data_IF_321928043092
#
_entry.id   IF_321928043092
#
_cell.length_a   1.000
_cell.length_b   1.000
_cell.length_c   1.000
_cell.angle_alpha   90.00
_cell.angle_beta   90.00
_cell.angle_gamma   90.00
#
_symmetry.space_group_name_H-M   'P 1'
#
loop_
_entity.id
_entity.type
_entity.pdbx_description
1 polymer ?
#
# COMPACT_ATOMS: atom_id res chain seq x y z
N UNK A 1 10.26 -4.22 -15.96
CA UNK A 1 9.15 -5.51 -15.12
C UNK A 1 8.58 -5.53 -16.58
N UNK A 2 7.74 -4.20 -17.00
CA UNK A 2 6.89 -5.08 -18.38
C UNK A 2 7.51 -6.28 -19.23
N UNK A 3 8.50 -5.88 -19.58
CA UNK A 3 9.14 -6.44 -20.52
C UNK A 3 9.59 -7.76 -19.62
N UNK A 4 9.46 -8.18 -18.60
CA UNK A 4 9.45 -9.72 -18.18
C UNK A 4 8.15 -10.27 -18.17
N UNK A 5 7.18 -9.66 -17.73
CA UNK A 5 5.53 -10.17 -18.22
C UNK A 5 5.44 -10.12 -19.31
N UNK A 6 5.79 -9.60 -20.15
CA UNK A 6 5.47 -9.78 -21.82
C UNK A 6 6.40 -11.48 -22.31
N UNK A 7 7.73 -11.79 -21.87
CA UNK A 7 8.44 -12.65 -22.31
C UNK A 7 8.22 -13.73 -21.79
N UNK A 8 7.99 -13.94 -20.37
CA UNK A 8 7.74 -15.26 -20.07
C UNK A 8 7.01 -16.35 -20.52
N UNK A 9 6.29 -15.80 -21.34
CA UNK A 9 5.10 -16.73 -22.22
C UNK A 9 5.74 -17.40 -23.46
N UNK A 10 6.97 -17.42 -24.20
CA UNK A 10 7.63 -17.55 -25.29
C UNK A 10 8.76 -18.44 -25.17
N UNK A 11 8.93 -18.70 -24.48
CA UNK A 11 10.16 -19.58 -23.96
C UNK A 11 10.15 -20.94 -23.46
N UNK A 12 11.33 -21.96 -24.39
CA UNK A 12 11.25 -23.53 -24.37
C UNK A 12 11.84 -23.64 -23.26
N UNK A 13 11.33 -24.73 -22.55
CA UNK A 13 11.91 -25.07 -20.81
C UNK A 13 13.05 -25.18 -20.03
N UNK A 14 14.51 -25.08 -21.22
CA UNK A 14 15.84 -25.26 -20.79
C UNK A 14 16.37 -23.97 -20.97
N UNK A 15 15.69 -23.01 -21.22
CA UNK A 15 16.05 -21.76 -21.29
C UNK A 15 15.85 -20.64 -20.18
N UNK A 16 14.55 -21.03 -20.04
CA UNK A 16 14.01 -20.91 -18.73
C UNK A 16 14.48 -20.22 -17.78
N UNK A 17 15.63 -21.08 -16.84
CA UNK A 17 15.81 -21.17 -15.92
C UNK A 17 17.03 -20.26 -16.09
N UNK A 18 18.07 -20.15 -16.65
CA UNK A 18 18.54 -19.54 -17.10
C UNK A 18 18.44 -17.64 -16.78
N UNK A 19 17.51 -17.31 -17.89
CA UNK A 19 17.01 -15.96 -17.91
C UNK A 19 16.37 -15.78 -16.72
N UNK A 20 14.88 -16.75 -16.08
CA UNK A 20 14.67 -16.49 -14.51
C UNK A 20 15.95 -16.08 -13.60
N UNK A 21 16.89 -16.42 -13.26
CA UNK A 21 18.21 -16.38 -12.62
C UNK A 21 18.80 -14.73 -12.85
N UNK A 22 18.67 -14.45 -14.28
CA UNK A 22 19.13 -13.35 -15.33
C UNK A 22 18.01 -12.11 -14.80
N UNK A 23 16.66 -12.52 -14.83
CA UNK A 23 15.91 -11.17 -14.35
C UNK A 23 15.46 -10.75 -12.94
N UNK A 24 15.52 -12.03 -12.24
CA UNK A 24 15.37 -12.23 -11.10
C UNK A 24 16.49 -11.36 -10.43
N UNK A 25 17.88 -11.73 -10.73
CA UNK A 25 18.83 -10.89 -10.38
C UNK A 25 19.18 -9.38 -11.08
N UNK A 26 18.51 -8.91 -11.64
CA UNK A 26 17.79 -7.68 -12.53
C UNK A 26 16.99 -6.86 -11.35
N UNK A 27 15.90 -7.37 -10.84
CA UNK A 27 14.66 -7.34 -10.07
C UNK A 27 15.45 -6.77 -8.69
N UNK A 28 15.74 -7.85 -8.19
CA UNK A 28 16.71 -7.59 -7.01
C UNK A 28 17.65 -6.42 -6.80
N UNK A 29 18.46 -6.17 -8.63
CA UNK A 29 19.83 -4.97 -8.29
C UNK A 29 18.73 -3.91 -8.64
N UNK A 30 17.68 -3.79 -9.20
CA UNK A 30 17.17 -2.43 -8.90
C UNK A 30 16.27 -2.53 -8.13
N UNK A 31 15.72 -3.27 -6.58
CA UNK A 31 15.33 -3.41 -6.01
C UNK A 31 15.99 -2.75 -4.36
N UNK A 32 17.40 -3.46 -4.56
CA UNK A 32 18.55 -2.50 -4.21
C UNK A 32 19.11 -1.17 -4.28
N UNK A 33 19.19 -0.53 -5.86
CA UNK A 33 19.42 0.46 -6.33
C UNK A 33 18.21 1.17 -5.12
N UNK A 34 16.79 0.59 -5.77
CA UNK A 34 15.70 1.69 -4.84
C UNK A 34 15.72 1.73 -3.24
N UNK A 35 16.01 1.19 -2.52
CA UNK A 35 16.40 1.08 -1.69
C UNK A 35 17.30 2.27 -1.30
N UNK A 36 18.65 2.06 -2.05
CA UNK A 36 19.52 2.80 -1.66
C UNK A 36 19.25 4.37 -2.02
N UNK A 37 18.74 4.16 -3.31
CA UNK A 37 18.13 5.96 -3.81
C UNK A 37 16.83 6.42 -2.67
N UNK A 38 16.36 5.59 -2.30
CA UNK A 38 15.38 5.67 -1.05
C UNK A 38 16.05 6.42 0.30
N UNK A 39 16.92 5.69 0.50
CA UNK A 39 17.61 6.17 1.98
C UNK A 39 18.84 7.26 2.03
N UNK A 40 19.21 7.61 0.17
CA UNK A 40 19.94 8.91 -0.21
C UNK A 40 18.69 9.85 -0.23
N UNK A 41 17.13 9.90 -0.56
CA UNK A 41 16.61 10.96 -0.21
C UNK A 41 16.36 11.36 0.88
N UNK A 42 16.92 10.73 2.09
CA UNK A 42 16.72 11.58 2.77
C UNK A 42 17.52 12.94 2.93
N UNK A 43 19.00 12.31 3.00
CA UNK A 43 20.22 13.23 2.96
C UNK A 43 19.89 14.05 1.58
N UNK A 44 18.88 14.39 1.24
CA UNK A 44 18.87 14.98 -0.05
C UNK A 44 18.54 16.98 -0.05
N UNK A 45 19.63 17.83 -0.48
CA UNK A 45 19.56 19.27 -0.40
C UNK A 45 18.29 19.15 -0.06
N UNK A 46 16.96 19.23 -1.44
CA UNK A 46 16.20 19.69 -1.02
C UNK A 46 14.90 19.33 -0.10
N UNK A 47 15.60 17.76 0.56
CA UNK A 47 14.50 17.51 0.96
C UNK A 47 14.91 18.00 2.61
N UNK A 48 16.29 17.96 2.80
CA UNK A 48 16.67 18.55 3.97
C UNK A 48 16.19 20.19 4.17
N UNK A 49 16.65 21.24 3.05
CA UNK A 49 16.07 22.53 2.81
C UNK A 49 14.47 22.64 2.93
N UNK A 50 13.72 21.83 2.59
CA UNK A 50 11.77 21.56 3.13
C UNK A 50 11.73 21.18 4.42
N UNK A 51 12.75 20.38 5.20
CA UNK A 51 12.45 20.06 6.61
C UNK A 51 12.74 21.34 7.21
N UNK A 52 13.93 22.65 7.35
CA UNK A 52 14.66 23.26 8.09
C UNK A 52 14.54 24.70 7.89
N UNK A 53 13.39 25.07 6.11
CA UNK A 53 13.17 26.24 5.54
C UNK A 53 12.12 26.87 6.84
N UNK A 54 12.30 27.63 7.26
CA UNK A 54 11.85 29.36 8.10
C UNK A 54 10.77 29.74 7.04
N UNK A 55 11.07 29.63 5.83
CA UNK A 55 10.15 30.77 5.25
C UNK A 55 8.93 29.75 4.44
N UNK A 56 9.09 28.21 3.79
CA UNK A 56 8.16 27.39 3.61
C UNK A 56 6.99 26.40 4.22
N UNK A 57 8.08 26.97 6.10
CA UNK A 57 7.00 26.34 7.00
C UNK A 57 6.44 27.44 7.52
N UNK A 58 6.97 29.07 7.26
CA UNK A 58 5.59 29.92 7.86
C UNK A 58 4.92 30.09 6.98
N UNK A 59 5.20 30.44 5.18
CA UNK A 59 3.90 30.10 4.30
C UNK A 59 3.08 29.22 4.57
N UNK A 60 2.84 27.80 4.75
CA UNK A 60 2.28 26.69 4.14
C UNK A 60 1.93 26.10 5.75
N UNK A 61 2.76 26.32 6.45
CA UNK A 61 2.13 25.42 8.01
C UNK A 61 2.77 25.58 8.97
N UNK A 62 2.88 27.26 9.47
CA UNK A 62 3.19 28.21 10.42
C UNK A 62 3.33 27.27 11.89
N UNK A 63 2.16 26.21 12.34
CA UNK A 63 2.05 25.46 13.34
C UNK A 63 3.10 23.99 13.60
N UNK A 64 3.64 23.82 12.07
CA UNK A 64 4.50 22.42 11.91
C UNK A 64 5.90 23.19 13.12
N UNK A 65 6.37 24.26 13.21
CA UNK A 65 7.46 24.84 14.40
C UNK A 65 7.25 23.77 15.65
N UNK A 66 6.26 24.34 16.00
CA UNK A 66 5.45 23.47 17.04
C UNK A 66 5.50 21.98 17.63
N UNK A 67 4.79 21.64 16.16
CA UNK A 67 4.93 20.06 16.50
C UNK A 67 5.98 19.24 16.84
N UNK A 68 5.67 18.60 17.89
CA UNK A 68 6.41 17.54 18.38
C UNK A 68 6.66 16.38 17.46
N UNK A 69 7.73 15.77 17.13
CA UNK A 69 7.87 14.56 16.33
C UNK A 69 6.99 13.26 16.44
N UNK A 70 6.23 13.31 17.22
CA UNK A 70 5.01 12.53 17.36
C UNK A 70 3.68 13.09 17.13
N UNK A 71 3.43 13.97 16.92
CA UNK A 71 2.27 14.91 15.87
C UNK A 71 3.17 14.46 14.23
N UNK A 72 3.68 15.13 14.48
CA UNK A 72 4.44 14.79 13.06
C UNK A 72 4.08 13.53 12.07
N UNK A 73 4.63 12.07 13.06
CA UNK A 73 4.28 11.23 12.38
C UNK A 73 2.93 11.11 11.95
N UNK A 74 2.04 11.36 13.19
CA UNK A 74 0.71 11.37 13.47
C UNK A 74 -0.24 11.38 11.97
N UNK A 75 0.54 13.41 12.31
CA UNK A 75 -0.39 13.56 10.87
C UNK A 75 -0.17 13.15 9.40
N UNK A 76 1.21 12.33 9.12
CA UNK A 76 1.51 12.11 8.31
C UNK A 76 0.97 10.75 7.48
N UNK A 77 0.86 10.26 8.83
CA UNK A 77 -0.16 8.22 9.10
C UNK A 77 -1.77 9.04 8.91
N UNK A 78 -2.18 10.02 9.64
CA UNK A 78 -3.72 10.37 9.19
C UNK A 78 -4.32 10.82 8.31
N UNK A 79 -3.52 11.29 7.54
CA UNK A 79 -3.53 12.40 6.03
C UNK A 79 -3.22 10.83 5.03
N UNK A 80 -2.52 10.16 5.29
CA UNK A 80 -2.29 8.81 4.15
C UNK A 80 -3.61 8.00 4.25
N UNK A 81 -3.72 7.16 5.04
CA UNK A 81 -4.82 6.49 5.44
C UNK A 81 -6.08 6.79 5.11
N UNK A 82 -6.49 8.47 5.34
CA UNK A 82 -7.53 9.07 5.18
C UNK A 82 -7.69 9.18 3.53
N UNK A 83 -7.01 9.60 2.38
CA UNK A 83 -6.99 9.19 1.14
C UNK A 83 -7.06 7.80 0.67
N UNK A 84 -6.38 7.02 1.36
CA UNK A 84 -6.06 5.56 1.06
C UNK A 84 -7.35 4.96 1.19
N UNK A 85 -8.27 4.55 2.24
CA UNK A 85 -9.09 4.31 3.36
C UNK A 85 -10.20 4.58 3.21
N UNK A 86 -10.55 5.80 3.97
CA UNK A 86 -11.86 6.73 4.18
C UNK A 86 -12.16 7.50 2.93
N UNK A 87 -11.62 8.29 2.21
CA UNK A 87 -12.19 8.95 0.64
C UNK A 87 -12.07 7.55 0.19
N UNK A 88 -12.58 8.37 -1.03
CA UNK A 88 -12.83 7.42 -2.14
C UNK A 88 -11.15 7.52 -3.06
N UNK A 89 -10.69 5.98 -3.14
CA UNK A 89 -9.40 5.99 -3.93
C UNK A 89 -9.86 4.88 -4.73
N UNK A 90 -9.97 4.79 -6.07
CA UNK A 90 -10.35 4.06 -7.02
C UNK A 90 -9.23 2.90 -6.88
N UNK A 91 -7.86 3.25 -7.25
CA UNK A 91 -6.71 2.49 -7.26
C UNK A 91 -6.72 1.47 -6.11
N UNK A 92 -6.65 2.27 -4.80
CA UNK A 92 -6.86 1.23 -3.87
C UNK A 92 -7.80 0.18 -3.71
N UNK A 93 -9.02 0.54 -4.02
CA UNK A 93 -10.06 0.02 -3.84
C UNK A 93 -9.84 -1.23 -5.03
N UNK A 94 -9.51 -0.99 -6.14
CA UNK A 94 -9.31 -2.24 -7.26
C UNK A 94 -8.07 -2.60 -6.73
N UNK A 95 -6.86 -2.51 -6.06
CA UNK A 95 -6.30 -3.48 -5.08
C UNK A 95 -7.00 -4.42 -4.67
N UNK A 96 -7.54 -3.77 -3.34
CA UNK A 96 -8.38 -4.52 -2.67
C UNK A 96 -9.17 -5.93 -3.23
N UNK A 97 -10.14 -5.02 -4.59
CA UNK A 97 -10.82 -6.36 -4.92
C UNK A 97 -9.88 -7.34 -5.45
N UNK A 98 -8.47 -7.22 -5.85
CA UNK A 98 -7.81 -8.36 -6.70
C UNK A 98 -7.14 -9.20 -5.27
N UNK A 99 -6.85 -8.59 -4.03
CA UNK A 99 -6.71 -9.21 -2.83
C UNK A 99 -7.97 -10.49 -2.47
N UNK A 100 -8.76 -9.73 -2.81
CA UNK A 100 -9.86 -10.54 -2.94
C UNK A 100 -10.60 -11.54 -3.35
N UNK A 101 -10.45 -11.18 -4.79
CA UNK A 101 -10.28 -12.56 -5.66
C UNK A 101 -9.24 -13.63 -5.63
N UNK A 102 -8.03 -13.70 -4.94
CA UNK A 102 -7.20 -14.79 -4.60
C UNK A 102 -7.66 -15.24 -3.39
N UNK A 103 -8.23 -14.49 -2.44
CA UNK A 103 -9.24 -14.89 -0.86
C UNK A 103 -10.53 -15.72 -1.63
N UNK A 104 -11.23 -15.42 -2.22
CA UNK A 104 -11.83 -16.24 -2.65
C UNK A 104 -11.68 -17.12 -3.89
N UNK A 105 -10.56 -17.22 -4.40
CA UNK A 105 -9.91 -18.55 -4.89
C UNK A 105 -9.60 -19.48 -4.10
N UNK A 106 -8.61 -18.79 -2.98
CA UNK A 106 -8.26 -20.07 -2.07
C UNK A 106 -9.55 -20.25 -1.67
N UNK A 107 -10.28 -20.32 -0.86
CA UNK A 107 -11.85 -20.81 -0.51
C UNK A 107 -12.30 -22.16 -1.80
N UNK A 108 -11.89 -21.51 -2.45
CA UNK A 108 -12.38 -22.47 -3.87
C UNK A 108 -11.43 -23.73 -3.66
N UNK A 109 -10.24 -23.73 -3.65
CA UNK A 109 -9.30 -24.56 -4.09
C UNK A 109 -9.29 -25.56 -2.70
N UNK A 110 -9.62 -24.79 -1.50
CA UNK A 110 -9.90 -25.30 0.18
C UNK A 110 -11.19 -26.64 -0.31
N UNK A 111 -12.05 -25.76 -0.77
CA UNK A 111 -12.99 -27.46 -1.19
C UNK A 111 -12.89 -28.45 -1.92
N UNK A 112 -12.46 -27.65 -3.17
CA UNK A 112 -11.99 -28.71 -4.06
C UNK A 112 -10.86 -30.13 -3.59
N UNK A 113 -10.27 -29.67 -2.85
CA UNK A 113 -9.47 -30.40 -2.57
C UNK A 113 -9.44 -31.54 -1.16
N UNK A 114 -11.16 -31.54 -0.34
CA UNK A 114 -11.38 -31.91 0.70
C UNK A 114 -9.86 -31.80 1.54
N UNK A 115 -8.97 -30.98 1.58
CA UNK A 115 -8.10 -30.30 2.86
C UNK A 115 -9.06 -29.21 3.31
N UNK A 116 -9.33 -29.75 4.46
CA UNK A 116 -9.92 -28.79 5.30
C UNK A 116 -8.82 -28.25 6.30
N UNK A 117 -8.02 -27.40 5.66
CA UNK A 117 -6.91 -27.29 6.55
C UNK A 117 -7.54 -25.56 6.68
N UNK A 118 -7.93 -25.85 7.66
CA UNK A 118 -8.50 -24.16 9.10
C UNK A 118 -7.72 -23.20 8.51
N UNK A 119 -6.59 -23.24 8.25
CA UNK A 119 -5.74 -22.16 7.59
C UNK A 119 -5.99 -21.83 6.99
N UNK A 120 -6.18 -22.33 5.05
CA UNK A 120 -7.11 -21.70 4.37
C UNK A 120 -8.03 -20.83 4.03
N UNK A 121 -8.98 -21.21 5.41
CA UNK A 121 -10.23 -20.55 5.15
C UNK A 121 -9.91 -19.32 5.85
N UNK A 122 -9.19 -19.71 7.49
CA UNK A 122 -8.52 -17.83 7.54
C UNK A 122 -8.09 -16.86 6.76
N UNK A 123 -6.76 -17.65 5.92
CA UNK A 123 -5.91 -16.85 5.25
C UNK A 123 -6.81 -16.07 4.09
N UNK A 124 -8.15 -16.69 3.62
CA UNK A 124 -9.51 -16.12 2.75
C UNK A 124 -10.02 -14.81 3.34
N UNK A 125 -10.23 -15.22 4.50
CA UNK A 125 -11.25 -14.25 4.97
C UNK A 125 -10.22 -12.69 5.78
N UNK A 126 -8.87 -13.29 6.10
CA UNK A 126 -8.03 -12.18 6.39
C UNK A 126 -8.11 -11.23 4.73
N UNK A 127 -8.00 -11.51 3.51
CA UNK A 127 -7.81 -10.72 2.07
C UNK A 127 -9.17 -10.19 1.82
N UNK A 128 -10.47 -10.96 2.40
CA UNK A 128 -11.74 -10.31 1.78
C UNK A 128 -12.11 -8.99 3.14
N UNK A 129 -11.39 -9.10 3.79
CA UNK A 129 -11.76 -8.48 5.25
C UNK A 129 -11.19 -6.96 4.82
N UNK A 130 -10.18 -6.45 4.39
CA UNK A 130 -10.04 -4.80 3.48
C UNK A 130 -10.95 -4.49 2.90
N UNK A 131 -11.78 -5.05 2.18
CA UNK A 131 -12.62 -4.65 0.72
C UNK A 131 -13.91 -4.41 1.72
N UNK A 132 -14.29 -5.63 2.64
CA UNK A 132 -15.65 -5.19 3.10
C UNK A 132 -15.70 -4.52 4.48
N UNK A 133 -14.61 -4.12 5.05
CA UNK A 133 -14.54 -2.67 5.73
C UNK A 133 -14.48 -1.48 4.64
N UNK A 134 -13.53 -1.32 3.57
CA UNK A 134 -13.47 -0.47 2.88
C UNK A 134 -15.39 0.17 2.14
N UNK A 135 -16.21 -1.29 1.98
CA UNK A 135 -17.30 -1.09 1.39
C UNK A 135 -18.06 -0.63 2.76
N UNK A 136 -17.75 -1.18 3.82
CA UNK A 136 -18.82 -0.27 5.53
C UNK A 136 -18.72 0.85 5.76
N UNK A 137 -17.12 1.40 5.41
CA UNK A 137 -16.75 2.70 5.49
C UNK A 137 -17.44 3.63 4.75
N UNK A 138 -17.85 3.21 3.24
CA UNK A 138 -18.20 3.52 2.83
C UNK A 138 -19.86 4.01 2.49
N UNK A 139 -20.66 3.12 2.57
CA UNK A 139 -21.87 2.95 3.17
C UNK A 139 -22.09 3.68 4.57
N UNK A 140 -21.65 3.52 5.89
CA UNK A 140 -21.78 4.68 6.82
C UNK A 140 -21.16 6.31 6.06
N UNK A 141 -21.03 6.53 5.20
CA UNK A 141 -20.22 8.10 4.89
C UNK A 141 -18.79 8.04 5.47
N UNK A 142 -17.80 8.45 4.69
CA UNK A 142 -16.36 8.51 5.31
C UNK A 142 -16.22 9.55 5.82
N UNK A 143 -17.08 10.55 5.84
CA UNK A 143 -17.19 11.98 6.84
C UNK A 143 -17.28 11.87 7.96
N UNK A 144 -17.54 10.87 8.39
CA UNK A 144 -17.71 10.29 10.02
C UNK A 144 -16.43 10.10 10.47
N UNK A 145 -15.61 9.91 9.55
CA UNK A 145 -14.20 9.56 9.76
C UNK A 145 -13.24 10.46 10.04
N UNK A 146 -13.12 11.47 9.11
CA UNK A 146 -12.53 12.46 8.41
C UNK A 146 -12.75 13.75 8.49
N UNK A 147 -11.52 14.53 9.08
CA UNK A 147 -11.51 16.25 9.14
C UNK A 147 -11.26 16.77 8.33
N UNK A 148 -11.48 17.76 7.47
CA UNK A 148 -10.93 19.04 6.87
C UNK A 148 -10.23 19.82 7.60
N UNK A 149 -9.02 20.44 7.79
CA UNK A 149 -8.65 21.36 8.12
C UNK A 149 -8.07 22.47 7.11
N UNK A 150 -8.32 23.91 7.13
CA UNK A 150 -7.77 24.78 6.60
C UNK A 150 -6.25 24.93 6.03
N UNK A 151 -5.80 24.97 7.27
CA UNK A 151 -3.98 24.83 7.02
C UNK A 151 -3.69 23.65 6.64
N UNK A 152 -4.89 22.41 6.27
CA UNK A 152 -4.31 21.54 5.54
C UNK A 152 -5.28 21.22 4.31
N UNK A 153 -4.99 22.49 3.47
CA UNK A 153 -5.65 22.53 1.79
C UNK A 153 -6.66 22.11 2.01
N UNK A 154 -7.41 21.55 3.33
CA UNK A 154 -9.06 21.17 3.06
C UNK A 154 -8.54 19.58 2.47
N UNK A 155 -7.44 19.03 2.67
CA UNK A 155 -7.27 17.09 2.85
C UNK A 155 -7.65 16.30 3.71
N UNK A 156 -8.47 15.41 3.56
CA UNK A 156 -8.77 14.74 4.15
C UNK A 156 -7.57 13.82 5.09
N UNK A 157 -8.10 14.09 6.76
CA UNK A 157 -7.34 13.69 7.73
C UNK A 157 -8.31 13.01 8.63
N UNK A 158 -7.62 11.84 9.29
CA UNK A 158 -8.14 11.18 10.61
C UNK A 158 -7.88 12.63 11.76
N UNK A 159 -9.26 12.82 12.56
CA UNK A 159 -9.28 13.89 13.54
C UNK A 159 -8.43 13.05 15.17
N UNK A 160 -8.28 14.51 15.81
CA UNK A 160 -7.73 13.98 17.06
C UNK A 160 -8.21 12.80 18.02
N UNK A 161 -7.39 11.81 18.00
CA UNK A 161 -7.95 10.53 18.15
C UNK A 161 -8.36 10.48 20.03
N UNK A 162 -7.44 11.93 20.51
CA UNK A 162 -7.73 11.81 22.21
C UNK A 162 -8.93 12.43 22.31
N UNK A 163 -9.86 13.09 21.28
CA UNK A 163 -10.98 14.17 21.68
C UNK A 163 -12.10 13.50 21.24
N UNK A 164 -12.14 12.49 20.51
CA UNK A 164 -13.21 11.56 20.48
C UNK A 164 -12.40 10.10 19.61
N UNK A 165 -13.78 9.50 20.14
CA UNK A 165 -14.12 7.88 19.98
C UNK A 165 -14.21 7.45 18.86
N UNK A 166 -14.63 8.47 17.67
CA UNK A 166 -15.08 7.96 16.35
C UNK A 166 -13.74 8.37 15.51
N UNK A 167 -12.64 9.19 15.78
CA UNK A 167 -11.50 9.02 15.17
C UNK A 167 -10.35 7.86 15.79
N UNK A 168 -10.64 7.58 17.06
CA UNK A 168 -10.45 6.47 17.33
C UNK A 168 -9.69 5.23 16.80
N UNK A 169 -11.27 4.91 16.61
CA UNK A 169 -12.15 3.89 15.98
C UNK A 169 -11.85 3.86 14.60
N UNK A 170 -11.31 4.98 13.53
CA UNK A 170 -10.66 5.39 12.38
C UNK A 170 -9.28 4.76 12.54
N UNK A 171 -8.88 5.49 13.16
CA UNK A 171 -7.21 4.54 13.69
C UNK A 171 -7.23 3.49 13.60
N UNK A 172 -7.60 2.75 14.84
CA UNK A 172 -7.86 1.48 14.89
C UNK A 172 -8.15 0.79 13.75
N UNK A 173 -9.11 1.28 12.76
CA UNK A 173 -9.76 0.36 11.34
C UNK A 173 -8.43 0.73 10.53
N UNK A 174 -7.91 1.88 10.36
CA UNK A 174 -6.62 1.76 9.68
C UNK A 174 -5.67 0.71 9.59
N UNK A 175 -5.00 0.55 10.39
CA UNK A 175 -4.55 -0.04 11.08
C UNK A 175 -4.75 -1.45 10.57
N UNK A 176 -5.82 -2.18 11.54
CA UNK A 176 -6.04 -3.68 11.26
C UNK A 176 -6.35 -3.81 9.84
N UNK A 177 -6.46 -2.53 8.83
CA UNK A 177 -7.00 -2.85 7.31
C UNK A 177 -5.28 -2.85 6.62
N UNK A 178 -4.22 -2.31 7.09
CA UNK A 178 -2.94 -2.43 6.97
C UNK A 178 -2.29 -3.58 7.00
N UNK A 179 -2.79 -4.22 8.78
CA UNK A 179 -2.13 -5.37 8.75
C UNK A 179 -2.83 -6.69 8.07
N UNK A 180 -4.19 -6.46 7.80
CA UNK A 180 -4.63 -7.63 6.95
C UNK A 180 -4.26 -7.77 5.44
N UNK A 181 -3.78 -6.08 4.75
CA UNK A 181 -3.17 -6.21 3.61
C UNK A 181 -1.80 -6.85 3.65
N UNK A 182 -1.09 -6.89 4.83
CA UNK A 182 -0.06 -7.38 4.61
C UNK A 182 -0.04 -8.88 5.04
N UNK A 183 -0.95 -9.27 5.67
CA UNK A 183 -1.22 -10.98 6.23
C UNK A 183 -1.82 -11.19 4.82
N UNK A 184 -2.77 -10.63 4.55
CA UNK A 184 -2.94 -11.57 3.10
C UNK A 184 -2.08 -11.63 1.59
N UNK A 185 -1.19 -10.73 1.72
CA UNK A 185 -0.18 -10.96 0.44
C UNK A 185 0.41 -12.11 0.90
N UNK A 186 1.38 -11.59 1.97
CA UNK A 186 2.16 -13.39 2.75
C UNK A 186 1.72 -14.24 2.89
N UNK A 187 0.14 -15.03 2.61
CA UNK A 187 -0.66 -16.22 2.69
C UNK A 187 -1.32 -16.35 1.27
N UNK A 188 -1.32 -15.33 0.95
CA UNK A 188 -2.08 -15.54 -0.59
C UNK A 188 -1.45 -15.40 -1.66
N UNK A 189 -0.55 -14.75 -2.13
CA UNK A 189 0.43 -14.85 -2.89
C UNK A 189 1.02 -16.06 -2.99
N UNK A 190 1.57 -17.20 -3.94
CA UNK A 190 2.19 -18.40 -3.57
C UNK A 190 3.52 -17.98 -4.46
N UNK A 191 3.55 -17.46 -5.51
CA UNK A 191 4.76 -16.75 -5.73
C UNK A 191 5.77 -16.31 -4.62
N UNK A 192 6.74 -16.66 -4.00
CA UNK A 192 7.41 -15.84 -3.04
C UNK A 192 8.52 -14.52 -3.55
N UNK A 193 9.06 -14.18 -4.67
CA UNK A 193 9.31 -13.70 -5.31
C UNK A 193 8.35 -12.29 -5.29
N UNK A 194 7.46 -12.78 -6.31
CA UNK A 194 5.98 -11.70 -6.04
C UNK A 194 5.85 -11.15 -4.70
N UNK A 195 5.79 -11.79 -3.64
CA UNK A 195 5.33 -11.38 -2.50
C UNK A 195 6.10 -10.44 -1.90
N UNK A 196 7.35 -10.69 -1.66
CA UNK A 196 8.12 -9.82 -1.55
C UNK A 196 8.84 -8.68 -2.49
N UNK A 197 7.85 -8.50 -3.76
CA UNK A 197 8.26 -7.13 -4.15
C UNK A 197 6.91 -6.60 -3.83
N UNK A 198 5.91 -7.15 -3.94
CA UNK A 198 5.02 -6.18 -3.28
C UNK A 198 4.83 -5.63 -2.38
N UNK A 199 5.50 -6.76 -1.49
CA UNK A 199 5.89 -6.23 0.01
C UNK A 199 6.60 -5.16 0.42
N UNK A 200 7.86 -5.27 -0.38
CA UNK A 200 8.81 -4.11 -0.28
C UNK A 200 8.38 -2.48 -1.60
N UNK A 201 7.95 -2.98 -2.14
CA UNK A 201 6.64 -1.84 -3.41
C UNK A 201 5.96 -1.03 -2.45
N UNK A 202 5.06 -1.35 -1.59
CA UNK A 202 4.20 -1.35 -0.67
C UNK A 202 5.05 -0.54 0.85
N UNK A 203 5.71 -0.86 1.18
CA UNK A 203 6.76 -0.36 2.20
C UNK A 203 7.46 1.02 1.60
N UNK A 204 8.21 1.07 0.77
CA UNK A 204 8.72 2.10 0.02
C UNK A 204 7.99 3.00 -0.08
N UNK A 205 6.60 2.61 -0.89
CA UNK A 205 5.29 3.28 -0.58
C UNK A 205 5.13 4.20 0.03
N UNK A 206 4.71 3.77 1.17
CA UNK A 206 4.62 4.02 2.51
C UNK A 206 5.62 5.12 2.99
N UNK A 207 7.01 4.57 2.74
CA UNK A 207 7.74 5.21 3.83
C UNK A 207 7.78 6.72 3.01
N UNK A 208 7.76 6.49 1.40
CA UNK A 208 7.99 8.06 1.13
C UNK A 208 6.79 8.81 1.59
N UNK A 209 5.76 8.47 1.89
CA UNK A 209 4.39 9.43 2.19
C UNK A 209 4.72 9.58 3.58
N UNK A 210 5.10 8.82 4.23
CA UNK A 210 5.29 8.78 6.07
C UNK A 210 6.58 10.26 5.99
N UNK A 211 7.59 9.77 5.42
CA UNK A 211 8.96 11.42 4.81
C UNK A 211 8.57 12.32 4.63
N UNK A 212 7.45 12.60 4.05
CA UNK A 212 6.70 13.96 4.12
C UNK A 212 6.03 14.39 5.09
N UNK A 213 5.30 13.72 5.60
CA UNK A 213 4.78 14.17 7.24
C UNK A 213 5.83 14.80 8.06
N UNK A 214 7.24 14.54 7.88
CA UNK A 214 8.57 15.24 8.58
C UNK A 214 8.40 16.68 7.82
N UNK A 215 7.99 16.79 6.82
CA UNK A 215 8.41 17.95 6.71
C UNK A 215 6.71 19.29 6.46
N UNK A 216 7.06 20.56 6.76
CA UNK A 216 5.67 21.51 6.05
C UNK A 216 4.66 21.17 5.04
N UNK A 217 6.13 20.91 4.07
CA UNK A 217 5.30 20.42 2.61
C UNK A 217 4.18 19.04 2.43
N UNK A 218 3.70 18.71 3.79
CA UNK A 218 2.99 17.41 3.91
C UNK A 218 1.63 17.92 3.34
N UNK A 219 1.17 19.34 3.42
CA UNK A 219 0.14 19.48 2.78
C UNK A 219 0.08 20.34 1.46
N UNK A 220 1.39 20.92 1.53
CA UNK A 220 1.23 22.19 0.75
C UNK A 220 1.33 21.29 -1.14
N UNK A 221 1.79 20.22 -1.17
CA UNK A 221 1.68 19.66 -2.80
C UNK A 221 1.02 18.34 -2.48
N UNK A 222 -0.14 18.54 -1.74
CA UNK A 222 -1.34 17.80 -1.46
C UNK A 222 -1.93 16.72 -2.28
N UNK A 223 -2.56 15.98 -3.04
CA UNK A 223 -2.59 14.54 -3.63
C UNK A 223 -1.45 14.44 -4.48
N UNK A 224 -0.09 15.55 -4.82
CA UNK A 224 0.93 15.21 -5.75
C UNK A 224 2.26 14.40 -5.35
N UNK A 225 1.66 14.52 -4.07
CA UNK A 225 2.56 13.59 -3.11
C UNK A 225 2.60 12.04 -2.87
N UNK A 226 1.12 11.90 -3.28
CA UNK A 226 0.79 10.38 -3.21
C UNK A 226 1.11 9.78 -4.63
N UNK A 227 1.44 10.39 -5.54
CA UNK A 227 1.60 9.65 -7.20
C UNK A 227 2.63 8.28 -7.04
N UNK A 228 3.66 8.74 -6.41
CA UNK A 228 4.67 7.07 -6.42
C UNK A 228 3.79 6.44 -5.38
N UNK A 229 3.22 6.22 -4.26
CA UNK A 229 2.12 5.68 -3.82
C UNK A 229 1.23 4.81 -4.65
N UNK A 230 0.61 5.53 -4.80
CA UNK A 230 -0.10 5.07 -6.70
C UNK A 230 0.07 4.48 -7.27
N UNK A 231 1.08 4.65 -8.06
CA UNK A 231 2.32 4.02 -9.09
C UNK A 231 2.42 2.97 -8.39
N UNK A 232 2.68 2.38 -7.17
CA UNK A 232 3.04 1.10 -6.60
C UNK A 232 2.47 0.48 -6.20
N UNK A 233 1.13 1.00 -6.08
CA UNK A 233 -0.20 0.20 -5.97
C UNK A 233 -0.70 -0.27 -7.45
N UNK A 234 -0.52 0.43 -8.23
CA UNK A 234 -0.66 0.30 -9.78
C UNK A 234 0.05 -1.21 -9.73
N UNK A 235 1.03 -0.87 -9.70
CA UNK A 235 2.09 -2.58 -10.00
C UNK A 235 1.92 -3.40 -9.46
N UNK A 236 1.39 -3.59 -7.74
CA UNK A 236 0.68 -4.33 -6.78
C UNK A 236 -0.15 -4.69 -7.27
N UNK A 237 -1.28 -4.53 -8.34
CA UNK A 237 -2.51 -4.94 -8.77
C UNK A 237 -2.09 -5.98 -9.95
N UNK A 238 -0.92 -5.49 -11.09
CA UNK A 238 -0.39 -5.82 -12.13
C UNK A 238 -0.20 -7.42 -11.39
N UNK A 239 0.85 -7.48 -10.55
CA UNK A 239 1.37 -8.82 -10.00
C UNK A 239 0.27 -9.16 -9.19
N UNK A 240 -0.51 -9.14 -8.93
CA UNK A 240 -1.32 -9.68 -7.73
C UNK A 240 -2.62 -10.26 -9.17
N UNK A 241 -2.80 -9.81 -10.48
CA UNK A 241 -3.86 -9.85 -11.11
C UNK A 241 -3.03 -11.11 -12.42
N UNK A 242 -1.55 -11.12 -12.25
CA UNK A 242 -0.76 -12.14 -13.09
C UNK A 242 -1.09 -13.46 -11.72
N UNK A 243 -0.90 -13.31 -10.81
CA UNK A 243 -0.51 -14.18 -9.64
C UNK A 243 -2.17 -15.05 -9.80
N UNK A 244 -3.37 -13.77 -9.75
CA UNK A 244 -4.46 -14.87 -10.18
C UNK A 244 -5.16 -15.77 -11.61
N UNK A 245 -4.35 -15.23 -12.70
CA UNK A 245 -4.48 -16.09 -13.37
C UNK A 245 -3.54 -17.18 -13.82
N UNK A 246 -2.42 -17.52 -12.88
CA UNK A 246 -1.31 -18.23 -13.16
C UNK A 246 -2.10 -19.26 -12.23
N UNK A 247 -2.68 -19.05 -10.76
CA UNK A 247 -3.51 -19.85 -10.15
C UNK A 247 -4.61 -20.61 -10.84
N UNK A 248 -5.73 -19.31 -11.64
CA UNK A 248 -6.46 -20.59 -12.66
C UNK A 248 -6.57 -21.22 -13.48
N UNK A 249 -4.78 -21.19 -14.35
CA UNK A 249 -4.44 -21.93 -15.43
C UNK A 249 -3.74 -23.44 -14.55
N UNK A 250 -3.33 -22.96 -13.30
CA UNK A 250 -2.99 -24.59 -12.75
C UNK A 250 -4.28 -25.72 -12.15
N UNK A 251 -5.49 -24.45 -11.56
CA UNK A 251 -6.83 -25.29 -11.63
C UNK A 251 -7.68 -26.21 -13.02
N UNK A 252 -7.39 -25.23 -14.16
CA UNK A 252 -7.96 -26.04 -15.05
C UNK A 252 -7.22 -27.06 -15.76
N UNK A 253 -5.71 -27.12 -15.93
CA UNK A 253 -5.38 -28.34 -16.07
C UNK A 253 -4.63 -29.24 -15.00
N UNK A 254 -5.83 -29.56 -13.70
CA UNK A 254 -6.00 -30.10 -12.91
C UNK A 254 -7.31 -30.86 -13.21
#
# INVERSE_FOLDING_TARGET
MLCYLLYEKKIEKGRKDHFRKEVLLCLWATLIISVILYLWQWNMPGHINRMTSTEERDLYLPAFADWSLLKKIYHGYSSTVAVLFFKTNVIMFMFLIVLSLLSVKAILQAKQEMITSKKQYISASIGCFPLILQLLIWALGYKHFVVYYDYAFKMPEIGPFLKNTKYLIALALSVIMILSIVFAIVLLVRNRIRTSIIGMLLFLAAGSREMMGLSPTIYASGYRTFTFFLFAIMVCILLGLQEVVEQLEISYNK
#
